data_IF_034613899526
#
_entry.id   IF_034613899526
#
_cell.length_a   1.000
_cell.length_b   1.000
_cell.length_c   1.000
_cell.angle_alpha   90.00
_cell.angle_beta   90.00
_cell.angle_gamma   90.00
#
_symmetry.space_group_name_H-M   'P 1'
#
loop_
_entity.id
_entity.type
_entity.pdbx_description
1 polymer ?
#
# COMPACT_ATOMS: atom_id res chain seq x y z
N UNK A 1 -33.96 14.97 -7.53
CA UNK A 1 -33.70 15.77 -6.09
C UNK A 1 -32.55 16.67 -6.73
N UNK A 2 -32.83 18.18 -6.81
CA UNK A 2 -31.61 19.15 -7.66
C UNK A 2 -30.57 18.90 -6.80
N UNK A 3 -29.49 18.93 -7.83
CA UNK A 3 -28.13 18.82 -7.58
C UNK A 3 -27.73 20.22 -6.87
N UNK A 4 -27.36 20.56 -5.40
CA UNK A 4 -26.31 22.14 -5.41
C UNK A 4 -24.98 21.47 -5.97
N UNK A 5 -24.31 22.71 -6.38
CA UNK A 5 -22.82 22.37 -7.76
C UNK A 5 -22.43 23.61 -7.52
N UNK A 6 -21.25 23.39 -6.42
CA UNK A 6 -20.21 24.20 -5.94
C UNK A 6 -19.12 23.93 -7.12
N UNK A 7 -19.04 24.80 -8.12
CA UNK A 7 -17.75 24.92 -8.85
C UNK A 7 -16.75 26.11 -9.02
N UNK A 8 -15.54 26.54 -9.28
CA UNK A 8 -14.52 27.34 -9.29
C UNK A 8 -14.67 28.61 -10.36
N UNK A 9 -14.86 29.54 -10.23
CA UNK A 9 -14.75 30.56 -11.40
C UNK A 9 -13.28 30.91 -11.92
N UNK A 10 -12.69 30.79 -12.88
CA UNK A 10 -11.45 30.93 -13.26
C UNK A 10 -11.29 32.28 -13.16
N UNK A 11 -10.07 32.53 -13.27
CA UNK A 11 -9.65 34.39 -12.80
C UNK A 11 -8.91 34.71 -14.26
N UNK A 12 -9.31 35.62 -14.61
CA UNK A 12 -8.98 36.50 -15.57
C UNK A 12 -7.61 36.50 -15.90
N UNK A 13 -7.06 36.04 -16.93
CA UNK A 13 -5.24 36.14 -17.14
C UNK A 13 -5.04 37.57 -17.55
N UNK A 14 -4.40 38.29 -16.44
CA UNK A 14 -4.23 39.92 -16.76
C UNK A 14 -3.24 39.51 -17.90
N UNK A 15 -3.51 40.59 -18.93
CA UNK A 15 -2.33 40.71 -20.51
C UNK A 15 -1.16 40.81 -19.57
N UNK A 16 -0.38 41.57 -18.53
CA UNK A 16 1.00 41.50 -18.26
C UNK A 16 1.40 39.75 -18.07
N UNK A 17 0.62 39.11 -17.90
CA UNK A 17 1.19 37.35 -17.85
C UNK A 17 1.08 36.85 -19.02
N UNK A 18 0.73 37.61 -19.80
CA UNK A 18 0.93 36.83 -21.53
C UNK A 18 2.48 36.62 -21.85
N UNK A 19 3.32 37.23 -21.50
CA UNK A 19 4.39 37.41 -21.76
C UNK A 19 5.65 35.97 -20.94
N UNK A 20 4.89 35.64 -19.94
CA UNK A 20 5.59 34.49 -19.21
C UNK A 20 4.63 33.55 -19.53
N UNK A 21 3.57 33.33 -19.83
CA UNK A 21 3.02 32.70 -20.35
C UNK A 21 3.24 31.58 -21.66
N UNK A 22 3.96 32.84 -22.67
CA UNK A 22 4.41 32.35 -24.11
C UNK A 22 5.87 32.01 -23.87
N UNK A 23 6.47 32.07 -22.42
CA UNK A 23 7.84 31.79 -21.98
C UNK A 23 7.55 29.96 -21.23
N UNK A 24 6.25 29.48 -21.65
CA UNK A 24 6.33 28.29 -20.60
C UNK A 24 5.87 28.17 -18.98
N UNK A 25 5.83 29.77 -18.54
CA UNK A 25 5.32 29.66 -17.03
C UNK A 25 4.14 29.45 -16.80
N UNK A 26 4.02 28.56 -15.66
CA UNK A 26 2.74 28.28 -15.58
C UNK A 26 2.07 29.07 -14.53
N UNK A 27 0.57 29.30 -15.11
CA UNK A 27 -0.10 30.60 -14.42
C UNK A 27 -1.61 29.76 -13.79
N UNK A 28 -1.71 30.13 -12.17
CA UNK A 28 -2.65 29.52 -12.02
C UNK A 28 -4.33 29.92 -12.26
N UNK A 29 -4.86 29.20 -13.04
CA UNK A 29 -6.69 29.64 -13.72
C UNK A 29 -7.17 29.87 -12.76
N UNK A 30 -6.72 29.39 -11.07
CA UNK A 30 -7.79 30.06 -9.95
C UNK A 30 -7.08 30.57 -9.19
N UNK A 31 -7.73 32.00 -8.41
CA UNK A 31 -6.61 32.66 -7.44
C UNK A 31 -6.88 32.00 -6.17
N UNK A 32 -7.89 31.69 -5.82
CA UNK A 32 -8.02 30.71 -4.74
C UNK A 32 -8.45 28.97 -3.95
N UNK A 33 -8.67 28.47 -2.98
CA UNK A 33 -9.34 27.28 -3.01
C UNK A 33 -10.97 27.61 -3.10
N UNK A 34 -11.73 26.64 -3.50
CA UNK A 34 -13.13 26.78 -3.86
C UNK A 34 -13.85 27.14 -2.14
N UNK A 35 -13.28 26.72 -1.08
CA UNK A 35 -13.46 26.81 0.37
C UNK A 35 -12.09 26.73 0.91
N UNK A 36 -11.81 28.06 1.26
CA UNK A 36 -11.06 27.99 2.80
C UNK A 36 -11.63 28.72 4.20
N UNK A 37 -11.33 27.48 4.82
CA UNK A 37 -11.76 27.75 6.65
C UNK A 37 -10.06 28.30 7.18
N UNK A 38 -10.33 29.50 8.07
CA UNK A 38 -8.74 29.32 8.91
C UNK A 38 -9.21 30.48 10.13
N UNK A 39 -8.66 30.39 10.74
CA UNK A 39 -7.97 30.68 11.93
C UNK A 39 -9.01 30.26 12.82
N UNK A 40 -10.05 30.73 13.58
CA UNK A 40 -11.58 29.91 14.40
C UNK A 40 -12.55 29.43 13.57
N UNK A 41 -12.30 30.03 12.51
CA UNK A 41 -13.67 29.97 11.48
C UNK A 41 -14.42 27.91 11.69
N UNK A 42 -15.87 28.20 11.67
CA UNK A 42 -16.39 26.76 11.72
C UNK A 42 -17.28 26.92 10.52
N UNK A 43 -17.33 26.03 9.59
CA UNK A 43 -18.35 26.13 8.13
C UNK A 43 -18.64 24.36 8.56
N UNK A 44 -20.10 24.40 8.27
CA UNK A 44 -20.79 23.21 8.39
C UNK A 44 -21.72 23.24 6.82
N UNK A 45 -21.74 22.22 6.21
CA UNK A 45 -21.87 21.41 4.42
C UNK A 45 -22.73 20.50 4.54
N UNK A 46 -23.93 20.45 4.14
CA UNK A 46 -24.47 19.24 3.91
C UNK A 46 -25.16 19.01 2.29
N UNK A 47 -25.02 17.97 2.04
CA UNK A 47 -25.61 17.49 1.01
C UNK A 47 -24.96 17.97 -0.84
N UNK A 48 -23.85 18.36 -1.06
CA UNK A 48 -23.48 19.46 -1.92
C UNK A 48 -23.06 18.14 -2.60
N UNK A 49 -22.69 18.85 -4.16
CA UNK A 49 -21.64 18.06 -5.31
C UNK A 49 -20.59 19.59 -5.38
N UNK A 50 -19.76 18.66 -5.36
CA UNK A 50 -18.39 19.51 -5.24
C UNK A 50 -17.73 19.36 -7.25
N UNK A 51 -17.38 20.44 -7.85
CA UNK A 51 -17.14 19.77 -9.28
C UNK A 51 -15.80 20.18 -9.05
N UNK A 52 -14.62 19.30 -9.26
CA UNK A 52 -13.29 19.55 -9.48
C UNK A 52 -13.11 21.09 -10.25
N UNK A 53 -11.76 21.94 -10.46
CA UNK A 53 -11.19 22.45 -10.74
C UNK A 53 -11.20 22.19 -12.68
N UNK A 54 -11.89 22.85 -13.75
CA UNK A 54 -11.94 22.21 -14.81
C UNK A 54 -10.03 22.30 -15.66
N UNK A 55 -9.08 23.03 -15.21
CA UNK A 55 -7.75 23.55 -15.51
C UNK A 55 -6.97 22.07 -14.23
N UNK A 56 -5.70 22.21 -14.50
CA UNK A 56 -4.87 22.24 -13.60
C UNK A 56 -4.89 23.31 -12.29
N UNK A 57 -4.38 23.26 -11.34
CA UNK A 57 -4.66 23.86 -9.96
C UNK A 57 -3.56 24.19 -9.26
N UNK A 58 -2.66 24.72 -8.95
CA UNK A 58 -1.97 24.30 -7.59
C UNK A 58 -3.00 24.69 -5.97
N UNK A 59 -4.14 25.42 -6.43
CA UNK A 59 -4.99 25.15 -5.58
C UNK A 59 -5.71 24.31 -4.96
N UNK A 60 -6.00 23.53 -3.87
CA UNK A 60 -6.71 22.96 -3.18
C UNK A 60 -8.11 23.07 -3.42
N UNK A 61 -9.27 21.92 -3.59
CA UNK A 61 -10.61 22.69 -3.27
C UNK A 61 -11.00 23.08 -2.24
N UNK A 62 -11.00 22.68 -1.37
CA UNK A 62 -10.92 22.91 -0.17
C UNK A 62 -9.71 22.60 1.12
N UNK A 63 -9.41 24.10 1.67
CA UNK A 63 -8.51 24.08 2.72
C UNK A 63 -9.06 24.49 4.01
N UNK A 64 -8.66 23.57 4.87
CA UNK A 64 -8.46 23.81 6.23
C UNK A 64 -7.19 24.11 7.13
N UNK A 65 -6.91 25.27 8.11
CA UNK A 65 -6.09 25.90 8.73
C UNK A 65 -6.47 26.34 10.10
N UNK A 66 -5.13 26.24 10.47
CA UNK A 66 -4.80 26.52 12.25
C UNK A 66 -6.09 26.12 12.84
N UNK A 67 -6.68 26.40 14.23
CA UNK A 67 -7.85 25.89 14.64
C UNK A 67 -9.38 25.88 13.95
N UNK A 68 -9.29 25.89 12.44
CA UNK A 68 -10.32 25.69 12.07
C UNK A 68 -11.19 25.09 11.83
N UNK A 69 -12.80 24.71 11.97
CA UNK A 69 -13.44 23.02 12.15
C UNK A 69 -14.23 23.44 11.28
N UNK A 70 -13.84 22.47 9.95
CA UNK A 70 -15.00 21.81 8.90
C UNK A 70 -15.84 20.65 8.89
N UNK A 71 -17.07 20.89 8.51
CA UNK A 71 -18.20 19.46 9.20
C UNK A 71 -18.89 19.42 7.37
N UNK A 72 -18.47 18.37 6.57
CA UNK A 72 -19.07 18.32 5.41
C UNK A 72 -19.85 16.72 5.84
N UNK A 73 -20.95 16.91 5.55
CA UNK A 73 -21.90 15.78 5.28
C UNK A 73 -22.75 15.33 4.12
N UNK A 74 -22.89 14.32 3.33
CA UNK A 74 -22.63 13.62 2.11
C UNK A 74 -22.50 14.63 0.74
N UNK A 75 -21.18 14.81 1.05
CA UNK A 75 -20.76 15.85 -0.24
C UNK A 75 -19.96 14.61 -0.80
N UNK A 76 -19.96 15.28 -2.09
CA UNK A 76 -19.58 14.74 -3.92
C UNK A 76 -18.43 14.93 -4.44
N UNK A 77 -17.35 14.39 -4.22
CA UNK A 77 -16.34 15.50 -5.14
C UNK A 77 -16.00 14.44 -6.31
N UNK A 78 -16.22 14.83 -7.53
CA UNK A 78 -16.14 14.48 -8.56
C UNK A 78 -15.24 15.65 -9.75
N UNK A 79 -14.51 14.48 -10.28
CA UNK A 79 -13.92 15.37 -11.85
C UNK A 79 -15.24 16.06 -12.43
N UNK A 80 -14.84 17.24 -13.52
CA UNK A 80 -15.98 17.65 -14.47
C UNK A 80 -15.85 16.56 -16.02
N UNK A 81 -16.41 16.03 -15.74
CA UNK A 81 -16.49 14.82 -16.68
C UNK A 81 -17.44 15.88 -17.88
N UNK A 82 -17.50 15.71 -19.05
CA UNK A 82 -18.29 16.73 -19.58
C UNK A 82 -19.44 16.26 -19.49
N UNK A 83 -20.08 16.49 -18.76
CA UNK A 83 -22.19 16.39 -19.21
C UNK A 83 -22.46 16.98 -20.21
N UNK A 84 -21.79 18.25 -20.63
CA UNK A 84 -21.52 19.18 -22.03
C UNK A 84 -21.21 17.95 -23.69
N UNK A 85 -22.44 17.68 -24.25
CA UNK A 85 -22.99 17.42 -24.77
C UNK A 85 -22.12 17.92 -26.50
N UNK A 86 -21.21 17.05 -26.76
CA UNK A 86 -19.92 17.91 -28.10
C UNK A 86 -18.82 18.14 -27.90
N UNK A 87 -18.23 17.07 -26.92
CA UNK A 87 -16.93 17.00 -26.84
C UNK A 87 -16.30 15.77 -27.06
N UNK A 88 -15.56 15.63 -28.10
CA UNK A 88 -14.85 13.72 -28.77
C UNK A 88 -13.62 13.20 -27.93
N UNK A 89 -12.90 14.27 -27.23
CA UNK A 89 -11.81 14.12 -26.38
C UNK A 89 -11.85 14.47 -25.25
N UNK A 90 -11.89 13.55 -24.04
CA UNK A 90 -11.59 12.96 -22.69
C UNK A 90 -9.83 14.10 -22.52
N UNK A 91 -9.39 15.12 -22.41
CA UNK A 91 -8.55 15.76 -21.57
C UNK A 91 -8.69 15.49 -20.14
N UNK A 92 -7.94 14.24 -20.06
CA UNK A 92 -7.99 13.57 -18.39
C UNK A 92 -7.12 14.92 -17.93
N UNK A 93 -7.87 16.00 -17.29
CA UNK A 93 -6.96 16.94 -16.71
C UNK A 93 -6.63 16.56 -15.22
N UNK A 94 -4.82 16.02 -14.94
CA UNK A 94 -4.32 15.35 -14.49
C UNK A 94 -4.23 16.80 -13.35
N UNK A 95 -4.83 16.27 -12.10
CA UNK A 95 -5.00 16.92 -11.00
C UNK A 95 -3.32 16.91 -10.10
N UNK A 96 -2.60 18.13 -10.06
CA UNK A 96 -1.65 18.65 -9.46
C UNK A 96 -1.90 18.78 -7.70
N UNK A 97 -3.08 19.20 -7.04
CA UNK A 97 -3.74 19.52 -5.79
C UNK A 97 -4.30 18.62 -5.58
N UNK A 98 -4.80 18.90 -4.12
CA UNK A 98 -6.07 18.13 -3.50
C UNK A 98 -7.13 18.42 -3.69
N UNK A 99 -8.52 17.40 -3.36
CA UNK A 99 -9.54 18.14 -3.39
C UNK A 99 -9.73 18.74 -1.82
N UNK A 100 -8.65 18.02 -0.74
CA UNK A 100 -8.89 18.36 0.77
C UNK A 100 -7.68 18.42 1.34
N UNK A 101 -7.47 19.75 1.64
CA UNK A 101 -6.13 20.14 2.21
C UNK A 101 -5.70 20.70 3.80
N UNK A 102 -5.88 19.47 4.50
CA UNK A 102 -5.95 19.86 5.83
C UNK A 102 -4.25 20.70 6.53
N UNK A 103 -4.12 21.92 6.57
CA UNK A 103 -2.88 22.48 7.40
C UNK A 103 -2.80 22.13 9.05
N UNK A 104 -3.91 22.22 9.54
CA UNK A 104 -4.43 22.20 10.72
C UNK A 104 -6.13 21.82 10.93
N UNK A 105 -6.51 21.98 12.48
CA UNK A 105 -7.68 22.30 12.47
C UNK A 105 -8.85 21.01 12.60
N UNK A 106 -9.85 20.62 12.44
CA UNK A 106 -10.82 19.91 13.01
C UNK A 106 -11.64 19.44 11.62
N UNK A 107 -11.35 18.67 10.93
CA UNK A 107 -12.08 17.84 9.73
C UNK A 107 -13.35 16.97 9.93
N UNK A 108 -14.23 16.82 9.85
CA UNK A 108 -15.00 15.43 9.90
C UNK A 108 -16.26 15.75 8.65
N UNK A 109 -16.06 14.51 7.99
CA UNK A 109 -16.36 14.49 6.62
C UNK A 109 -17.51 13.11 6.82
N UNK A 110 -18.66 13.02 6.58
CA UNK A 110 -19.60 12.30 6.73
C UNK A 110 -20.46 11.84 6.06
N UNK A 111 -20.97 10.23 5.30
CA UNK A 111 -21.11 9.74 4.10
C UNK A 111 -21.07 10.42 2.85
N UNK A 112 -19.55 11.02 3.01
CA UNK A 112 -19.16 11.48 1.88
C UNK A 112 -18.37 10.75 0.96
N UNK A 113 -18.70 10.93 -0.62
CA UNK A 113 -17.86 10.20 -1.90
C UNK A 113 -16.75 10.95 -2.88
N UNK A 114 -16.01 10.68 -2.79
CA UNK A 114 -14.81 10.77 -3.67
C UNK A 114 -14.84 9.87 -5.23
N UNK A 115 -15.07 10.29 -5.98
CA UNK A 115 -15.38 9.64 -7.46
C UNK A 115 -13.99 9.35 -8.41
N UNK A 116 -13.81 8.42 -9.16
CA UNK A 116 -12.78 8.55 -9.74
C UNK A 116 -12.19 9.79 -10.01
N UNK A 117 -10.73 10.14 -10.19
CA UNK A 117 -10.14 11.31 -10.38
C UNK A 117 -8.47 10.77 -10.65
N UNK A 118 -7.74 10.98 -11.89
CA UNK A 118 -6.68 11.02 -11.75
C UNK A 118 -5.72 12.41 -10.98
N UNK A 119 -4.97 11.85 -10.23
CA UNK A 119 -3.65 12.93 -9.93
C UNK A 119 -2.03 12.65 -10.21
N UNK A 120 -1.68 13.93 -10.71
CA UNK A 120 -0.27 13.64 -10.65
C UNK A 120 0.04 14.52 -9.61
N UNK A 121 1.25 14.06 -8.66
CA UNK A 121 2.44 13.97 -7.73
C UNK A 121 1.45 14.89 -6.46
N UNK A 122 0.14 14.68 -6.53
CA UNK A 122 -0.86 14.83 -5.30
C UNK A 122 -1.76 13.97 -4.65
N UNK A 123 -1.98 14.33 -3.40
CA UNK A 123 -3.12 13.37 -2.75
C UNK A 123 -4.57 14.00 -3.16
N UNK A 124 -5.97 12.83 -3.07
CA UNK A 124 -6.81 13.58 -3.17
C UNK A 124 -7.75 14.02 -1.83
N UNK A 125 -6.81 13.47 -0.60
CA UNK A 125 -6.70 13.79 0.85
C UNK A 125 -5.46 14.15 0.72
N UNK A 126 -4.78 15.68 1.47
CA UNK A 126 -3.67 15.51 2.14
C UNK A 126 -3.82 16.51 3.34
N UNK A 127 -2.94 15.79 4.22
CA UNK A 127 -2.86 16.47 5.99
C UNK A 127 -1.77 16.73 6.07
N UNK A 128 -1.80 17.89 6.66
CA UNK A 128 -0.20 18.62 7.22
C UNK A 128 -0.25 19.05 8.55
N UNK A 129 0.79 18.91 9.33
CA UNK A 129 0.39 19.41 10.40
C UNK A 129 0.99 21.08 10.70
N UNK A 130 0.98 21.71 10.30
CA UNK A 130 1.57 23.10 10.46
C UNK A 130 0.76 23.79 11.90
N UNK A 131 1.87 24.33 12.80
CA UNK A 131 1.46 25.55 13.50
C UNK A 131 1.06 26.11 13.35
N UNK A 132 -0.08 26.83 13.13
CA UNK A 132 -0.80 28.02 12.90
C UNK A 132 -0.21 29.34 13.59
N UNK A 133 -0.62 30.44 12.75
CA UNK A 133 0.18 32.02 13.50
C UNK A 133 -0.21 31.88 14.82
N UNK A 134 -1.27 31.51 15.57
CA UNK A 134 -1.90 31.91 16.52
C UNK A 134 -1.74 31.09 18.18
N UNK A 135 -1.96 29.36 17.19
CA UNK A 135 -1.45 28.37 17.98
C UNK A 135 -0.17 28.28 18.64
N UNK A 136 -0.13 27.75 20.33
CA UNK A 136 0.98 28.35 20.84
C UNK A 136 0.83 26.33 21.52
N UNK A 137 2.02 25.68 21.62
CA UNK A 137 1.75 24.45 21.70
C UNK A 137 1.23 23.48 21.25
N UNK A 138 0.90 23.45 20.01
CA UNK A 138 0.15 22.15 19.22
C UNK A 138 1.21 21.06 18.51
N UNK A 139 0.75 20.00 19.38
CA UNK A 139 1.47 18.85 19.17
C UNK A 139 1.20 18.07 18.10
N UNK A 140 2.09 16.68 17.42
CA UNK A 140 0.92 16.06 16.66
C UNK A 140 0.22 15.12 17.45
N UNK A 141 -0.61 15.06 16.38
CA UNK A 141 -2.20 14.60 16.93
C UNK A 141 -3.18 15.57 17.19
N UNK A 142 -2.60 16.91 17.74
CA UNK A 142 -3.75 17.87 18.21
C UNK A 142 -4.91 17.80 17.28
N UNK A 143 -4.64 18.04 15.89
CA UNK A 143 -5.31 18.42 14.79
C UNK A 143 -6.18 17.22 14.09
N UNK A 144 -7.13 16.47 13.79
CA UNK A 144 -8.15 15.53 13.15
C UNK A 144 -8.94 15.66 12.00
N UNK A 145 -8.41 14.36 11.43
CA UNK A 145 -9.52 14.53 10.32
C UNK A 145 -10.29 12.96 10.67
N UNK A 146 -11.43 12.93 10.68
CA UNK A 146 -12.45 11.58 10.81
C UNK A 146 -13.13 11.57 9.19
N UNK A 147 -13.50 10.32 8.99
CA UNK A 147 -14.06 9.92 7.55
C UNK A 147 -15.12 9.29 8.38
N UNK A 148 -16.15 9.08 8.51
CA UNK A 148 -17.39 7.93 8.58
C UNK A 148 -18.11 8.14 7.16
N UNK A 149 -18.38 6.61 7.24
CA UNK A 149 -19.17 6.06 6.26
C UNK A 149 -18.95 6.83 4.83
N UNK A 150 -17.63 7.04 4.72
CA UNK A 150 -17.21 7.63 3.60
C UNK A 150 -16.52 6.99 2.34
N UNK A 151 -16.70 7.18 1.09
CA UNK A 151 -16.71 6.10 0.13
C UNK A 151 -15.15 7.26 -0.67
N UNK A 152 -13.72 6.53 -1.15
CA UNK A 152 -13.11 6.91 -2.07
C UNK A 152 -13.01 5.91 -2.84
N UNK A 153 -13.59 6.23 -3.82
CA UNK A 153 -13.36 5.40 -5.46
C UNK A 153 -12.59 5.48 -6.29
N UNK A 154 -11.83 4.27 -6.66
CA UNK A 154 -10.90 4.76 -7.87
C UNK A 154 -9.98 5.76 -8.27
N UNK A 155 -9.10 6.31 -7.18
CA UNK A 155 -8.36 7.15 -7.42
C UNK A 155 -6.92 6.71 -8.07
N UNK A 156 -6.45 6.97 -9.79
CA UNK A 156 -5.88 6.89 -10.63
C UNK A 156 -4.82 7.94 -10.19
N UNK A 157 -3.38 7.42 -10.43
CA UNK A 157 -2.59 8.22 -10.43
C UNK A 157 -1.28 8.01 -12.00
N UNK A 158 -0.90 9.32 -12.16
CA UNK A 158 -0.22 9.37 -13.41
C UNK A 158 1.34 9.02 -13.35
N UNK A 159 2.29 9.27 -12.26
CA UNK A 159 4.11 9.58 -11.82
C UNK A 159 4.30 8.54 -11.78
N UNK A 160 5.22 7.75 -11.88
CA UNK A 160 6.05 6.58 -11.05
C UNK A 160 7.15 7.14 -10.25
N UNK A 161 6.95 8.39 -9.36
CA UNK A 161 7.82 9.11 -8.50
C UNK A 161 8.07 7.77 -6.80
N UNK A 162 8.87 7.42 -6.64
CA UNK A 162 9.18 6.76 -5.15
C UNK A 162 8.34 8.25 -4.39
N UNK A 163 7.27 7.72 -3.86
CA UNK A 163 6.26 8.33 -2.98
C UNK A 163 5.00 8.69 -3.11
N UNK A 164 5.26 9.07 -4.51
CA UNK A 164 3.78 9.45 -5.07
C UNK A 164 2.76 8.22 -5.75
N UNK A 165 1.85 7.99 -4.42
CA UNK A 165 0.27 6.88 -4.80
C UNK A 165 -0.82 7.01 -3.84
N UNK A 166 -0.24 7.49 -2.68
CA UNK A 166 -1.99 7.29 -1.74
C UNK A 166 -2.80 8.24 -1.70
N UNK A 167 -4.04 8.04 -1.78
CA UNK A 167 -5.14 8.93 -1.85
C UNK A 167 -5.11 9.65 -1.01
N UNK A 168 -4.92 9.54 0.16
CA UNK A 168 -4.92 9.80 1.71
C UNK A 168 -2.97 10.05 1.82
N UNK A 169 -2.74 11.24 1.96
CA UNK A 169 -0.99 11.65 2.31
C UNK A 169 -1.14 12.12 3.61
N UNK A 170 -1.23 11.91 4.64
CA UNK A 170 -0.66 12.77 6.18
C UNK A 170 0.44 12.75 6.64
N UNK A 171 0.68 14.06 7.42
CA UNK A 171 1.89 13.89 7.59
C UNK A 171 1.76 14.75 9.07
N UNK A 172 1.35 13.94 10.64
CA UNK A 172 1.28 14.64 11.86
C UNK A 172 0.14 14.87 12.22
N UNK A 173 -0.90 14.80 11.44
CA UNK A 173 -2.32 14.97 12.26
C UNK A 173 -2.93 13.61 12.34
N UNK A 174 -3.69 13.40 13.05
CA UNK A 174 -4.72 12.64 13.71
C UNK A 174 -5.74 11.86 12.52
N UNK A 175 -5.81 10.68 12.01
CA UNK A 175 -6.48 10.21 10.97
C UNK A 175 -7.83 9.21 11.42
N UNK A 176 -8.77 9.17 11.16
CA UNK A 176 -10.12 8.24 12.15
C UNK A 176 -10.18 8.24 11.13
N UNK A 177 -10.36 6.50 10.53
CA UNK A 177 -11.66 5.96 9.43
C UNK A 177 -12.65 5.21 10.64
N UNK A 178 -13.63 5.56 9.80
CA UNK A 178 -15.37 4.19 10.56
C UNK A 178 -16.10 4.69 9.41
N UNK A 179 -16.58 2.90 9.39
CA UNK A 179 -17.12 2.31 8.60
C UNK A 179 -16.75 2.88 6.88
N UNK A 180 -15.22 3.15 6.83
CA UNK A 180 -14.89 3.61 5.27
C UNK A 180 -15.05 2.65 4.74
N UNK A 181 -15.39 2.50 3.38
CA UNK A 181 -15.48 1.73 2.29
C UNK A 181 -14.64 2.27 1.51
N UNK A 182 -13.48 1.53 0.45
CA UNK A 182 -12.75 1.80 -0.70
C UNK A 182 -13.21 0.55 -1.05
N UNK A 183 -13.51 0.79 -2.39
CA UNK A 183 -13.09 -0.07 -3.78
C UNK A 183 -12.16 0.57 -5.11
N UNK A 184 -11.64 0.09 -5.87
CA UNK A 184 -10.84 0.26 -6.97
C UNK A 184 -11.71 -0.54 -8.01
N UNK A 185 -11.95 0.27 -8.98
CA UNK A 185 -12.25 -0.37 -9.97
C UNK A 185 -11.22 -0.65 -11.20
N UNK A 186 -10.59 -1.57 -10.89
CA UNK A 186 -9.34 -2.22 -11.95
C UNK A 186 -10.17 -2.35 -12.99
N UNK A 187 -10.31 -1.08 -14.36
CA UNK A 187 -10.34 -1.53 -15.82
C UNK A 187 -9.27 -0.55 -16.40
N UNK A 188 -7.97 0.09 -16.07
CA UNK A 188 -7.06 0.35 -17.22
C UNK A 188 -5.93 -0.38 -16.91
N UNK A 189 -5.39 -0.82 -18.43
CA UNK A 189 -4.28 -1.81 -18.63
C UNK A 189 -3.12 -0.77 -18.36
N UNK A 190 -2.58 -1.54 -17.31
CA UNK A 190 -0.90 -0.37 -17.08
C UNK A 190 0.21 -0.89 -17.98
N UNK A 191 0.79 0.32 -18.37
CA UNK A 191 2.13 0.11 -19.38
C UNK A 191 3.26 -1.16 -18.44
N UNK A 192 3.57 -1.95 -18.65
CA UNK A 192 4.04 -3.27 -18.16
C UNK A 192 5.71 -2.53 -16.90
N UNK A 193 5.09 -2.46 -15.90
CA UNK A 193 5.99 -2.11 -14.46
C UNK A 193 6.92 -3.27 -14.56
N UNK A 194 8.52 -2.49 -14.37
CA UNK A 194 9.08 -3.39 -13.72
C UNK A 194 9.34 -4.44 -12.36
N UNK A 195 9.19 -5.58 -12.14
CA UNK A 195 9.09 -6.19 -10.76
C UNK A 195 9.79 -5.32 -9.58
N UNK A 196 9.69 -4.25 -8.48
CA UNK A 196 9.58 -4.33 -7.94
C UNK A 196 9.68 -5.19 -6.35
N UNK A 197 11.34 -5.82 -6.27
CA UNK A 197 10.96 -6.49 -5.10
C UNK A 197 10.48 -6.46 -3.81
N UNK A 198 9.53 -7.15 -3.54
CA UNK A 198 8.84 -7.15 -2.23
C UNK A 198 9.42 -6.40 -1.31
N UNK A 199 10.98 -5.85 -1.06
CA UNK A 199 11.54 -5.37 0.31
C UNK A 199 11.50 -3.96 -0.43
N UNK A 200 11.10 -3.49 -1.46
CA UNK A 200 10.90 -2.15 -1.99
C UNK A 200 10.26 -1.75 -1.27
N UNK A 201 9.07 -2.15 -1.22
CA UNK A 201 7.59 -1.69 -1.35
C UNK A 201 7.29 -1.05 0.09
N UNK A 202 6.73 0.68 -0.71
CA UNK A 202 6.87 1.68 0.38
C UNK A 202 5.43 2.65 0.04
N UNK A 203 4.96 1.99 -0.73
CA UNK A 203 3.73 2.95 -1.75
C UNK A 203 2.80 2.37 -0.62
N UNK A 204 1.48 2.88 -0.73
CA UNK A 204 0.36 2.58 -0.84
C UNK A 204 -1.17 3.55 -0.62
N UNK A 205 -2.04 3.14 -0.84
CA UNK A 205 -3.68 3.80 -0.56
C UNK A 205 -3.57 4.92 0.15
N UNK A 206 -3.12 4.32 1.78
CA UNK A 206 -2.83 5.69 2.62
C UNK A 206 -1.56 5.64 3.41
N UNK A 207 -0.66 6.62 3.23
CA UNK A 207 0.55 6.80 3.99
C UNK A 207 0.06 7.98 5.01
N UNK A 208 0.79 7.09 5.36
CA UNK A 208 1.16 8.14 7.06
C UNK A 208 1.93 8.30 7.62
N UNK A 209 2.49 9.86 7.61
CA UNK A 209 4.17 10.23 8.23
C UNK A 209 3.66 10.76 9.47
N UNK A 210 4.59 10.01 10.67
CA UNK A 210 4.18 10.60 11.80
C UNK A 210 2.74 10.63 12.26
N UNK A 211 2.33 11.09 13.61
CA UNK A 211 1.06 11.08 13.92
C UNK A 211 0.37 9.80 14.02
N UNK A 212 -1.16 9.58 14.00
CA UNK A 212 -1.74 8.80 14.42
C UNK A 212 -3.25 8.23 13.70
N UNK A 213 -3.21 6.70 13.21
CA UNK A 213 -4.59 6.87 12.10
C UNK A 213 -5.27 5.59 12.52
N UNK A 214 -6.41 5.79 12.85
CA UNK A 214 -7.12 4.84 13.49
C UNK A 214 -8.21 4.02 12.51
N UNK A 215 -8.35 2.99 12.33
CA UNK A 215 -9.13 2.18 11.82
C UNK A 215 -10.15 1.90 12.67
N UNK A 216 -11.68 1.67 12.40
CA UNK A 216 -12.98 1.14 13.59
C UNK A 216 -14.01 0.88 12.67
N UNK A 217 -14.75 0.52 13.07
CA UNK A 217 -16.52 0.04 12.59
C UNK A 217 -16.85 -0.22 11.33
N UNK A 218 -15.92 -1.53 10.85
CA UNK A 218 -16.40 -2.17 9.64
C UNK A 218 -15.46 -1.18 8.64
N UNK A 219 -14.68 -0.72 9.02
CA UNK A 219 -13.71 -0.89 7.60
C UNK A 219 -13.05 -1.46 6.83
N UNK A 220 -13.27 -0.91 5.33
CA UNK A 220 -12.83 -1.77 4.36
C UNK A 220 -11.64 -1.46 3.33
N UNK A 221 -10.89 -2.16 3.06
CA UNK A 221 -9.85 -1.74 2.51
C UNK A 221 -9.75 -2.83 1.40
N UNK A 222 -9.82 -2.82 0.18
CA UNK A 222 -10.21 -3.38 -0.55
C UNK A 222 -9.64 -3.23 -2.39
N UNK A 223 -9.42 -4.27 -2.80
CA UNK A 223 -8.86 -4.13 -4.34
C UNK A 223 -7.29 -3.10 -4.72
N UNK A 224 -6.47 -3.38 -3.28
CA UNK A 224 -5.32 -1.96 -3.32
C UNK A 224 -4.37 -2.62 -3.81
N UNK A 225 -3.99 -3.11 -4.57
CA UNK A 225 -2.67 -3.65 -5.27
C UNK A 225 -1.46 -3.42 -5.54
N UNK A 226 -1.06 -1.94 -5.21
CA UNK A 226 -0.28 -0.95 -4.78
C UNK A 226 0.19 -1.22 -3.26
N UNK A 227 -0.69 -1.76 -2.71
CA UNK A 227 -0.66 -1.76 -0.97
C UNK A 227 -1.45 -0.56 -0.52
N UNK A 228 -2.31 -1.01 0.68
CA UNK A 228 -3.52 -0.47 1.53
C UNK A 228 -2.90 0.65 2.31
N UNK A 229 -2.02 0.33 3.18
CA UNK A 229 -1.30 1.30 4.15
C UNK A 229 -0.13 1.18 4.41
N UNK A 230 0.37 2.67 4.11
CA UNK A 230 2.16 2.86 4.49
C UNK A 230 2.08 3.68 5.78
N UNK A 231 3.47 2.82 6.91
CA UNK A 231 3.75 3.97 7.70
C UNK A 231 4.70 4.29 7.69
N UNK A 232 5.04 5.27 8.17
CA UNK A 232 6.55 5.86 8.13
C UNK A 232 6.92 6.88 9.79
N UNK A 233 7.41 6.73 11.30
CA UNK A 233 7.21 7.48 12.51
C UNK A 233 5.61 7.52 12.86
N UNK A 234 4.99 6.74 12.22
CA UNK A 234 3.33 6.67 12.59
C UNK A 234 2.67 5.73 13.64
N UNK A 235 1.48 5.93 14.38
CA UNK A 235 0.68 4.95 14.83
C UNK A 235 -0.17 4.64 14.29
N UNK A 236 -0.42 3.47 14.20
CA UNK A 236 -1.69 2.38 13.28
C UNK A 236 -2.48 1.80 14.64
N UNK A 237 -3.58 2.04 14.69
CA UNK A 237 -4.42 1.48 15.61
C UNK A 237 -5.97 0.63 15.28
N UNK A 238 -6.18 -0.31 14.66
CA UNK A 238 -6.97 -0.84 14.90
C UNK A 238 -7.73 -1.62 15.63
N UNK A 239 -8.96 -0.73 16.09
CA UNK A 239 -9.56 -0.71 17.01
C UNK A 239 -10.65 -2.05 17.20
N UNK A 240 -11.81 -2.44 16.29
CA UNK A 240 -12.68 -3.27 16.11
C UNK A 240 -12.31 -4.56 15.07
N UNK A 241 -13.27 -5.93 15.49
CA UNK A 241 -12.19 -6.57 14.42
C UNK A 241 -12.99 -7.17 13.27
N UNK A 242 -13.94 -6.23 12.89
CA UNK A 242 -14.84 -6.05 11.64
C UNK A 242 -14.11 -5.28 10.54
N UNK A 243 -12.60 -4.72 10.78
CA UNK A 243 -11.91 -4.06 9.81
C UNK A 243 -10.99 -4.99 9.13
N UNK A 244 -11.61 -5.15 7.85
CA UNK A 244 -10.70 -5.96 6.67
C UNK A 244 -10.38 -5.68 5.77
N UNK A 245 -9.16 -6.31 5.84
CA UNK A 245 -8.09 -5.76 4.37
C UNK A 245 -8.75 -7.18 3.49
N UNK A 246 -9.40 -6.86 2.11
CA UNK A 246 -9.72 -7.67 1.16
C UNK A 246 -9.15 -7.34 -0.41
N UNK A 247 -8.71 -8.90 -0.55
CA UNK A 247 -7.95 -9.21 -2.41
C UNK A 247 -7.32 -7.82 -2.41
N UNK A 248 -6.35 -7.24 -1.44
CA UNK A 248 -5.22 -6.26 -1.86
C UNK A 248 -4.48 -6.95 -2.62
N UNK A 249 -3.99 -7.41 -3.66
CA UNK A 249 -3.21 -8.20 -4.60
C UNK A 249 -2.76 -7.42 -5.95
N UNK A 250 -1.57 -7.76 -5.72
CA UNK A 250 -0.41 -7.19 -6.55
C UNK A 250 -0.95 -7.95 -8.31
N UNK A 251 -2.09 -7.61 -9.22
CA UNK A 251 -2.35 -7.51 -10.42
C UNK A 251 -1.52 -7.69 -11.46
N UNK A 252 -0.09 -6.89 -11.37
CA UNK A 252 0.83 -7.28 -12.63
C UNK A 252 1.04 -8.42 -12.79
N UNK A 253 1.25 -9.72 -11.47
CA UNK A 253 1.47 -10.68 -11.56
C UNK A 253 0.36 -11.78 -12.47
N UNK A 254 -1.21 -11.32 -12.23
CA UNK A 254 -1.94 -12.05 -12.50
C UNK A 254 -2.24 -12.09 -13.92
N UNK A 255 -1.55 -10.77 -14.60
CA UNK A 255 -1.63 -10.79 -16.16
C UNK A 255 -0.78 -11.85 -17.22
N UNK A 256 0.22 -12.91 -16.01
CA UNK A 256 0.60 -13.45 -16.58
C UNK A 256 0.72 -15.32 -16.23
N UNK A 257 -1.17 -15.47 -15.35
CA UNK A 257 -1.34 -16.44 -15.33
C UNK A 257 -2.49 -16.91 -16.74
N UNK A 258 -2.76 -16.11 -17.24
CA UNK A 258 -3.32 -16.55 -18.48
C UNK A 258 -3.83 -15.87 -20.06
N UNK A 259 -3.32 -16.74 -20.45
CA UNK A 259 -3.62 -16.79 -22.06
C UNK A 259 -3.34 -18.49 -22.64
N UNK A 260 -3.80 -19.05 -22.10
CA UNK A 260 -4.25 -20.80 -23.16
C UNK A 260 -5.57 -20.71 -23.21
N UNK A 261 -6.19 -20.20 -24.49
CA UNK A 261 -7.84 -20.29 -24.35
C UNK A 261 -8.30 -21.41 -24.71
N UNK A 262 -7.75 -22.46 -24.03
CA UNK A 262 -8.62 -24.07 -23.81
C UNK A 262 -9.26 -24.76 -22.67
N UNK A 263 -8.86 -24.14 -21.65
CA UNK A 263 -9.62 -24.45 -20.63
C UNK A 263 -10.38 -23.78 -19.79
N UNK A 264 -11.85 -24.20 -19.85
CA UNK A 264 -13.27 -24.22 -19.13
C UNK A 264 -12.92 -24.85 -18.15
N UNK A 265 -12.11 -24.29 -17.40
CA UNK A 265 -12.30 -24.70 -15.34
C UNK A 265 -12.47 -23.23 -14.98
N UNK A 266 -13.36 -23.12 -14.32
CA UNK A 266 -13.67 -22.11 -12.97
C UNK A 266 -12.10 -21.76 -12.73
N UNK A 267 -12.00 -20.60 -13.02
CA UNK A 267 -10.31 -19.82 -12.65
C UNK A 267 -10.47 -19.82 -10.89
N UNK A 268 -10.14 -20.67 -10.10
CA UNK A 268 -9.66 -21.39 -8.87
C UNK A 268 -8.88 -20.39 -8.54
N UNK A 269 -9.12 -18.96 -7.76
CA UNK A 269 -8.12 -18.10 -8.00
C UNK A 269 -7.09 -18.85 -6.35
N UNK A 270 -5.99 -19.29 -6.88
CA UNK A 270 -5.48 -19.89 -6.66
C UNK A 270 -4.80 -18.80 -5.14
N UNK A 271 -5.22 -19.36 -4.10
CA UNK A 271 -5.06 -18.57 -3.13
C UNK A 271 -3.26 -17.55 -2.57
N UNK A 272 -2.57 -17.59 -3.88
CA UNK A 272 -0.75 -17.15 -3.75
C UNK A 272 -0.84 -16.10 -4.30
N UNK A 273 -1.49 -14.98 -4.33
CA UNK A 273 -0.66 -14.11 -4.75
C UNK A 273 -0.34 -12.75 -3.60
N UNK A 274 0.70 -11.73 -3.61
CA UNK A 274 1.50 -11.05 -2.31
C UNK A 274 -0.14 -10.24 -2.15
N UNK A 275 -0.42 -10.49 -0.87
CA UNK A 275 -1.55 -9.47 0.18
C UNK A 275 -0.26 -8.10 0.10
N UNK A 276 -0.52 -7.45 -0.51
CA UNK A 276 0.05 -6.08 -0.17
C UNK A 276 -1.16 -5.09 1.26
N UNK A 277 -0.96 -5.49 2.09
CA UNK A 277 -1.86 -4.62 3.23
C UNK A 277 -1.38 -3.37 3.72
N UNK A 278 -0.54 -4.18 4.49
CA UNK A 278 0.95 -2.63 5.02
C UNK A 278 1.84 -2.79 5.14
N UNK A 279 2.78 -1.95 4.69
CA UNK A 279 4.33 -1.56 4.94
C UNK A 279 4.38 -0.58 6.03
N UNK A 280 5.19 -1.09 6.90
CA UNK A 280 5.61 -0.48 8.03
C UNK A 280 7.21 -0.28 8.43
N UNK A 281 7.63 0.91 8.18
CA UNK A 281 8.47 1.79 8.35
C UNK A 281 9.28 1.75 9.63
N UNK A 282 10.29 2.45 9.85
CA UNK A 282 10.93 2.58 11.01
C UNK A 282 10.10 4.07 11.61
N UNK A 283 9.79 3.84 12.89
CA UNK A 283 9.56 4.20 14.42
C UNK A 283 7.71 4.23 14.42
N UNK A 284 7.55 3.10 13.48
CA UNK A 284 6.15 3.01 13.39
C UNK A 284 5.63 2.24 14.32
N UNK A 285 4.39 2.11 14.69
CA UNK A 285 4.16 0.94 15.39
C UNK A 285 2.49 0.61 15.00
N UNK A 286 2.07 -1.01 14.99
CA UNK A 286 0.94 -1.12 14.58
C UNK A 286 0.28 -2.12 16.14
N UNK A 287 -0.77 -1.64 16.33
CA UNK A 287 -1.27 -2.16 17.23
C UNK A 287 -2.76 -2.84 16.66
N UNK A 288 -3.56 -4.04 16.70
CA UNK A 288 -4.59 -4.59 16.21
C UNK A 288 -4.98 -5.79 17.10
N UNK A 289 -6.10 -6.22 16.75
CA UNK A 289 -6.78 -7.72 16.99
C UNK A 289 -5.87 -8.58 15.63
N UNK A 290 -6.14 -9.52 16.01
CA UNK A 290 -5.24 -10.89 15.05
C UNK A 290 -6.87 -11.04 13.86
N UNK A 291 -8.18 -10.96 14.13
CA UNK A 291 -9.33 -11.07 13.49
C UNK A 291 -8.94 -10.19 11.94
N UNK A 292 -9.12 -8.84 12.36
CA UNK A 292 -8.72 -7.99 11.43
C UNK A 292 -7.96 -8.37 10.20
N UNK A 293 -6.42 -9.39 10.47
CA UNK A 293 -5.90 -10.05 9.35
C UNK A 293 -6.39 -11.71 8.71
N UNK A 294 -7.78 -11.91 9.09
CA UNK A 294 -8.29 -13.27 8.44
C UNK A 294 -9.07 -12.87 7.19
N UNK A 295 -8.99 -13.29 6.21
CA UNK A 295 -9.67 -12.98 5.28
C UNK A 295 -10.63 -14.23 4.66
N UNK A 296 -12.13 -14.22 4.78
CA UNK A 296 -12.88 -15.63 4.43
C UNK A 296 -12.58 -16.37 5.70
N UNK A 297 -12.29 -16.01 7.01
CA UNK A 297 -11.84 -16.91 7.73
C UNK A 297 -10.81 -17.79 7.77
N UNK A 298 -9.67 -17.54 6.68
CA UNK A 298 -8.39 -18.07 6.33
C UNK A 298 -7.60 -17.10 7.03
N UNK A 299 -7.05 -17.67 7.76
CA UNK A 299 -5.85 -16.61 8.30
C UNK A 299 -4.54 -17.56 7.89
N UNK A 300 -3.42 -17.21 6.84
CA UNK A 300 -2.30 -18.24 6.68
C UNK A 300 -1.28 -18.05 7.48
N UNK A 301 -1.37 -17.86 8.76
CA UNK A 301 -0.58 -17.72 9.84
C UNK A 301 0.37 -16.43 9.66
N UNK A 302 0.06 -15.29 9.09
CA UNK A 302 0.91 -14.44 8.73
C UNK A 302 -0.45 -13.13 8.70
N UNK A 303 0.39 -12.07 9.22
CA UNK A 303 -0.43 -10.65 9.15
C UNK A 303 -0.52 -9.84 7.38
N UNK A 304 0.42 -10.20 6.53
CA UNK A 304 0.32 -9.44 5.65
C UNK A 304 1.13 -8.02 5.91
N UNK A 305 1.72 -7.80 6.87
CA UNK A 305 2.63 -6.90 7.41
C UNK A 305 4.38 -6.60 7.01
N UNK A 306 4.58 -5.92 5.92
CA UNK A 306 6.26 -5.71 5.59
C UNK A 306 6.81 -4.76 6.42
N UNK A 307 7.92 -5.16 6.72
CA UNK A 307 8.60 -4.13 8.09
C UNK A 307 9.79 -3.98 6.68
N UNK A 308 9.81 -2.80 6.79
CA UNK A 308 10.75 -2.17 5.94
C UNK A 308 12.03 -1.16 6.37
N UNK A 309 12.39 -1.16 5.88
CA UNK A 309 14.06 -0.77 5.90
C UNK A 309 13.76 1.05 5.52
N UNK A 310 12.50 1.32 5.34
CA UNK A 310 12.44 3.19 5.80
C UNK A 310 12.45 3.54 6.19
N UNK A 311 12.89 4.61 6.69
CA UNK A 311 13.61 5.46 8.01
C UNK A 311 14.30 5.28 8.57
N UNK A 312 15.12 4.26 8.33
CA UNK A 312 16.59 3.60 9.52
C UNK A 312 17.75 4.62 9.23
N UNK A 313 18.34 4.52 10.31
CA UNK A 313 19.68 5.03 10.49
C UNK A 313 20.42 4.38 9.29
N UNK A 314 20.63 5.31 8.15
CA UNK A 314 21.99 5.24 7.43
C UNK A 314 23.35 6.01 7.36
N UNK A 315 24.31 5.56 7.46
CA UNK A 315 25.69 6.57 7.65
C UNK A 315 25.50 7.42 6.78
N UNK A 316 24.39 8.16 6.35
CA UNK A 316 24.51 9.57 5.53
C UNK A 316 23.14 10.19 5.81
N UNK A 317 23.83 11.45 6.28
CA UNK A 317 23.17 12.54 6.53
C UNK A 317 22.18 13.78 5.67
N UNK A 318 21.36 12.35 4.74
CA UNK A 318 20.32 13.24 4.15
C UNK A 318 19.02 12.70 4.40
N UNK A 319 18.69 11.99 5.42
CA UNK A 319 17.31 11.97 5.45
C UNK A 319 16.91 12.72 6.92
N UNK A 320 14.84 13.27 6.53
CA UNK A 320 14.54 14.36 7.27
C UNK A 320 14.07 13.49 8.35
N UNK A 321 13.58 12.19 8.39
CA UNK A 321 13.00 11.71 9.28
C UNK A 321 13.71 9.94 9.40
N UNK A 322 14.43 9.91 10.35
CA UNK A 322 15.65 8.86 10.75
C UNK A 322 15.15 8.26 12.29
N UNK A 323 14.87 7.52 12.18
CA UNK A 323 13.77 7.06 13.54
C UNK A 323 15.21 4.83 14.09
N UNK A 324 15.20 5.60 15.12
CA UNK A 324 16.56 4.12 15.98
C UNK A 324 15.44 2.89 15.92
N UNK A 325 14.43 2.87 16.11
CA UNK A 325 13.62 1.44 16.33
C UNK A 325 12.56 1.01 15.34
N UNK A 326 12.67 -0.34 14.95
CA UNK A 326 12.05 -1.20 13.30
C UNK A 326 11.28 -1.20 14.22
N UNK A 327 9.78 -1.28 13.01
CA UNK A 327 8.54 -1.38 12.98
C UNK A 327 7.72 -2.50 14.09
N UNK A 328 7.52 -2.10 15.11
CA UNK A 328 6.72 -2.47 16.68
C UNK A 328 5.37 -2.65 16.19
N UNK A 329 5.02 -4.36 16.61
CA UNK A 329 3.80 -5.06 16.47
C UNK A 329 3.19 -5.16 18.16
N UNK A 330 1.96 -4.58 18.71
CA UNK A 330 1.69 -4.49 19.74
C UNK A 330 -0.05 -5.16 19.48
N UNK A 331 -0.18 -5.28 20.96
CA UNK A 331 -1.67 -5.93 21.31
C UNK A 331 -2.00 -7.47 20.71
N UNK A 332 -3.16 -8.16 19.84
CA UNK A 332 -2.89 -9.42 20.12
C UNK A 332 -1.71 -9.95 18.75
N UNK A 333 -1.49 -8.55 17.77
CA UNK A 333 -0.09 -9.15 17.28
C UNK A 333 1.32 -9.20 17.52
N UNK A 334 1.20 -8.92 18.78
CA UNK A 334 3.09 -8.44 19.24
C UNK A 334 3.47 -10.27 19.36
N UNK A 335 2.66 -11.08 19.77
CA UNK A 335 3.86 -12.61 19.92
C UNK A 335 3.39 -13.45 18.01
N UNK A 336 3.25 -12.84 17.26
CA UNK A 336 3.45 -13.50 15.80
C UNK A 336 4.87 -13.68 15.12
N UNK A 337 4.69 -14.58 15.27
CA UNK A 337 6.19 -15.42 14.34
C UNK A 337 6.36 -14.37 13.30
N UNK A 338 5.70 -14.39 12.36
CA UNK A 338 5.86 -14.11 10.64
C UNK A 338 5.07 -13.02 10.54
N UNK A 339 5.22 -11.68 10.44
CA UNK A 339 4.51 -10.80 9.85
C UNK A 339 4.29 -10.72 8.86
N UNK A 340 4.67 -11.40 7.91
CA UNK A 340 4.25 -10.93 6.44
C UNK A 340 4.10 -11.78 5.66
N UNK A 341 4.74 -13.23 5.63
CA UNK A 341 4.42 -14.31 4.98
C UNK A 341 5.06 -15.45 5.54
N UNK A 342 4.36 -16.39 5.61
CA UNK A 342 4.67 -17.87 5.86
C UNK A 342 4.99 -18.77 4.06
N UNK A 343 6.01 -18.52 3.73
CA UNK A 343 6.32 -19.21 2.32
C UNK A 343 6.03 -20.81 2.68
N UNK A 344 5.04 -21.03 1.34
CA UNK A 344 4.38 -22.84 0.93
C UNK A 344 5.25 -23.13 0.00
N UNK A 345 6.16 -24.21 0.43
CA UNK A 345 6.38 -24.89 -0.45
C UNK A 345 5.79 -25.97 -1.28
N UNK A 346 5.65 -26.30 -2.58
CA UNK A 346 4.72 -26.98 -3.33
C UNK A 346 5.06 -28.25 -4.13
N UNK A 347 6.41 -27.92 -4.47
CA UNK A 347 7.60 -28.74 -4.86
C UNK A 347 8.87 -28.09 -4.87
N UNK A 348 9.38 -29.04 -4.53
CA UNK A 348 11.12 -29.00 -4.81
C UNK A 348 11.57 -29.64 -5.57
N UNK A 349 13.05 -29.35 -6.41
CA UNK A 349 13.68 -30.26 -7.59
C UNK A 349 14.96 -30.03 -7.63
N UNK A 350 16.15 -30.66 -7.68
CA UNK A 350 17.20 -30.32 -7.54
C UNK A 350 18.49 -31.01 -8.78
N UNK A 351 19.10 -30.03 -9.59
CA UNK A 351 19.28 -30.89 -10.59
C UNK A 351 20.99 -30.41 -10.36
N UNK A 352 21.79 -30.86 -11.01
CA UNK A 352 23.39 -30.69 -11.21
C UNK A 352 23.89 -29.28 -11.81
N UNK A 353 24.13 -28.26 -11.32
CA UNK A 353 24.69 -27.35 -11.72
C UNK A 353 25.53 -27.54 -13.13
N UNK A 354 25.28 -26.51 -14.32
CA UNK A 354 26.07 -26.80 -15.59
C UNK A 354 27.50 -27.43 -15.51
N UNK A 355 28.04 -26.34 -14.50
CA UNK A 355 29.45 -26.48 -14.36
C UNK A 355 30.22 -27.59 -13.42
N UNK A 356 28.91 -28.11 -13.24
CA UNK A 356 29.30 -29.71 -12.10
C UNK A 356 29.59 -29.46 -11.02
N UNK A 357 29.54 -27.77 -10.43
CA UNK A 357 30.39 -27.40 -8.84
C UNK A 357 29.04 -27.37 -8.06
N UNK A 358 28.17 -27.91 -8.26
CA UNK A 358 27.22 -27.29 -7.29
C UNK A 358 25.67 -28.11 -7.88
N UNK A 359 24.74 -27.46 -6.84
CA UNK A 359 22.88 -28.40 -7.32
C UNK A 359 22.36 -26.87 -7.64
N UNK A 360 21.73 -26.68 -8.77
CA UNK A 360 20.45 -25.52 -8.90
C UNK A 360 18.98 -26.36 -8.29
N UNK A 361 18.97 -25.89 -7.34
CA UNK A 361 17.58 -25.92 -6.36
C UNK A 361 16.18 -25.53 -7.13
N UNK A 362 15.00 -25.71 -7.46
CA UNK A 362 14.04 -25.38 -8.04
C UNK A 362 12.82 -25.42 -7.06
N UNK A 363 12.43 -24.21 -6.57
CA UNK A 363 11.27 -24.81 -5.37
C UNK A 363 10.42 -23.95 -5.92
N UNK A 364 9.01 -24.56 -6.33
CA UNK A 364 7.86 -24.38 -6.44
C UNK A 364 6.66 -23.69 -5.50
N UNK A 365 6.05 -23.27 -5.39
CA UNK A 365 5.55 -22.52 -4.19
C UNK A 365 4.55 -21.64 -4.10
N UNK A 366 4.04 -21.17 -3.00
CA UNK A 366 2.99 -19.63 -2.97
C UNK A 366 3.75 -18.58 -1.77
N UNK A 367 3.89 -17.34 -1.81
CA UNK A 367 4.27 -16.25 -1.29
C UNK A 367 5.62 -16.81 -0.93
N UNK A 368 6.53 -17.44 -2.33
CA UNK A 368 8.31 -17.17 -2.33
C UNK A 368 8.62 -15.58 -2.72
N UNK A 369 8.86 -14.49 -1.57
CA UNK A 369 9.37 -13.23 -1.52
C UNK A 369 10.36 -13.06 -1.79
N UNK A 370 11.15 -12.44 -2.56
CA UNK A 370 12.45 -11.59 -2.96
C UNK A 370 13.31 -11.28 -2.21
N UNK A 371 13.24 -11.28 -0.51
CA UNK A 371 14.02 -10.17 0.06
C UNK A 371 14.80 -11.00 0.84
N UNK A 372 16.06 -10.86 0.69
CA UNK A 372 17.78 -11.22 1.65
C UNK A 372 17.98 -12.67 0.81
N UNK A 373 18.15 -13.49 1.86
CA UNK A 373 19.40 -14.65 1.31
C UNK A 373 18.11 -16.22 2.21
N UNK A 374 18.34 -16.75 1.54
CA UNK A 374 17.32 -17.84 1.62
C UNK A 374 18.52 -19.12 2.89
N UNK A 375 17.66 -19.02 3.17
CA UNK A 375 18.23 -20.51 4.71
C UNK A 375 17.98 -21.52 4.35
N UNK A 376 18.55 -22.37 3.94
CA UNK A 376 18.03 -24.14 3.99
C UNK A 376 18.87 -25.05 4.44
N UNK A 377 18.53 -26.09 4.37
CA UNK A 377 19.04 -27.25 4.79
C UNK A 377 19.05 -28.11 3.63
N UNK A 378 20.16 -29.11 3.02
CA UNK A 378 19.90 -30.09 2.51
C UNK A 378 20.50 -31.47 2.81
N UNK A 379 19.83 -32.33 3.01
CA UNK A 379 20.17 -33.79 3.46
C UNK A 379 19.81 -35.02 2.51
N UNK A 380 20.43 -36.19 2.96
CA UNK A 380 20.39 -37.48 2.29
C UNK A 380 19.14 -37.71 2.15
N UNK A 381 18.30 -38.47 1.06
CA UNK A 381 17.06 -39.07 1.20
C UNK A 381 17.45 -40.26 2.07
N UNK A 382 16.81 -40.52 3.30
CA UNK A 382 16.97 -41.95 3.82
C UNK A 382 15.21 -42.06 4.43
N UNK A 383 14.75 -43.43 4.26
CA UNK A 383 13.45 -43.57 4.24
C UNK A 383 13.75 -43.92 5.86
N UNK A 384 13.28 -42.87 6.87
CA UNK A 384 13.09 -42.52 8.66
C UNK A 384 11.87 -43.64 8.78
N UNK A 385 10.84 -43.79 8.13
CA UNK A 385 9.34 -44.64 8.40
C UNK A 385 9.46 -45.88 8.49
N UNK A 386 9.42 -46.51 9.57
CA UNK A 386 8.92 -47.54 9.37
C UNK A 386 7.78 -47.90 8.63
N UNK A 387 7.31 -49.25 8.26
CA UNK A 387 6.16 -49.93 7.22
C UNK A 387 4.98 -49.41 7.95
N UNK A 388 4.64 -48.71 8.82
CA UNK A 388 3.70 -48.10 9.37
C UNK A 388 3.22 -46.48 9.26
N UNK A 389 4.29 -45.98 8.65
CA UNK A 389 4.43 -44.34 8.53
C UNK A 389 5.09 -44.24 9.95
N UNK A 390 5.17 -44.87 10.82
CA UNK A 390 5.85 -43.81 11.75
C UNK A 390 7.38 -43.64 12.21
N UNK A 391 7.67 -42.58 12.45
CA UNK A 391 9.26 -41.83 12.62
C UNK A 391 10.27 -42.69 13.46
N UNK A 392 11.46 -43.10 13.24
CA UNK A 392 12.14 -44.02 13.29
C UNK A 392 13.29 -43.03 14.45
N UNK A 393 13.60 -43.01 15.57
CA UNK A 393 14.15 -41.78 16.19
C UNK A 393 15.21 -42.10 15.94
N UNK A 394 16.20 -43.23 15.58
CA UNK A 394 17.68 -43.25 14.98
C UNK A 394 18.19 -42.78 13.74
N UNK A 395 17.01 -43.53 13.04
CA UNK A 395 17.11 -43.20 11.27
C UNK A 395 17.08 -41.46 11.35
N UNK A 396 16.07 -40.62 12.13
CA UNK A 396 16.34 -38.92 12.22
C UNK A 396 16.92 -38.91 12.38
N UNK A 397 17.64 -39.59 13.72
CA UNK A 397 18.94 -38.58 14.43
C UNK A 397 19.82 -39.05 13.17
N UNK A 398 20.19 -40.04 12.53
CA UNK A 398 20.71 -40.02 11.59
C UNK A 398 20.83 -39.54 10.25
N UNK A 399 19.86 -39.08 9.82
CA UNK A 399 19.29 -37.80 8.58
C UNK A 399 19.79 -36.39 8.95
N UNK A 400 19.61 -36.49 10.54
CA UNK A 400 20.20 -34.77 10.66
C UNK A 400 21.64 -34.98 10.45
N UNK A 401 22.52 -36.47 10.86
CA UNK A 401 24.54 -36.22 10.34
C UNK A 401 24.51 -36.10 9.46
N UNK A 402 23.02 -37.03 8.29
CA UNK A 402 23.82 -35.97 7.20
C UNK A 402 23.01 -35.03 6.06
N UNK A 403 22.78 -34.20 7.10
CA UNK A 403 22.30 -32.86 7.04
C UNK A 403 23.22 -31.66 6.68
N UNK A 404 23.63 -30.97 5.56
CA UNK A 404 23.98 -29.86 5.55
C UNK A 404 23.21 -28.86 6.01
N UNK A 405 23.32 -28.15 7.34
CA UNK A 405 22.62 -26.87 7.90
C UNK A 405 23.44 -25.76 7.20
N UNK A 406 22.50 -25.04 7.93
CA UNK A 406 22.62 -23.24 7.72
C UNK A 406 23.36 -22.77 6.06
N UNK A 407 22.84 -23.70 5.40
CA UNK A 407 22.97 -22.77 4.35
C UNK A 407 22.22 -21.80 3.57
N UNK A 408 23.13 -20.60 3.22
CA UNK A 408 22.55 -19.65 2.92
C UNK A 408 22.98 -18.87 1.63
N UNK A 409 22.19 -19.09 0.33
CA UNK A 409 22.47 -18.64 -0.65
C UNK A 409 21.06 -17.43 -1.35
N UNK A 410 22.05 -16.70 -1.99
CA UNK A 410 20.96 -15.87 -2.81
C UNK A 410 20.48 -16.04 -4.02
N UNK A 411 19.03 -15.78 -4.33
CA UNK A 411 18.48 -16.83 -5.43
C UNK A 411 18.61 -16.14 -6.47
N UNK A 412 19.43 -16.97 -7.45
CA UNK A 412 19.95 -16.47 -8.95
C UNK A 412 19.25 -16.65 -9.83
N UNK A 413 17.50 -16.95 -9.96
CA UNK A 413 16.43 -16.50 -10.47
C UNK A 413 15.86 -17.14 -9.96
N UNK A 414 14.57 -15.32 -9.80
CA UNK A 414 13.67 -14.90 -9.45
C UNK A 414 13.17 -14.08 -9.98
N UNK A 415 12.10 -15.22 -11.09
CA UNK A 415 11.32 -13.74 -11.70
C UNK A 415 9.76 -13.74 -11.71
N UNK A 416 9.71 -14.92 -10.72
CA UNK A 416 7.92 -14.72 -10.47
C UNK A 416 8.08 -15.27 -8.77
N UNK A 417 6.82 -15.11 -8.09
CA UNK A 417 6.32 -15.04 -6.52
C UNK A 417 5.97 -16.65 -6.08
N UNK A 418 6.13 -17.36 -7.69
CA UNK A 418 5.60 -19.07 -7.37
C UNK A 418 6.75 -19.88 -7.53
N UNK A 419 7.66 -19.36 -8.07
CA UNK A 419 8.95 -20.15 -8.71
C UNK A 419 10.42 -19.43 -7.96
N UNK A 420 11.26 -20.03 -7.68
CA UNK A 420 12.40 -19.77 -6.71
C UNK A 420 13.98 -20.84 -7.47
N UNK A 421 14.60 -19.98 -7.99
CA UNK A 421 15.79 -20.90 -8.89
C UNK A 421 17.03 -20.67 -7.65
N UNK A 422 17.33 -21.71 -7.13
CA UNK A 422 18.54 -21.20 -5.99
C UNK A 422 19.73 -22.32 -6.26
N UNK A 423 21.15 -21.62 -6.89
CA UNK A 423 21.68 -22.45 -6.69
C UNK A 423 23.09 -22.28 -6.17
N UNK A 424 23.33 -23.57 -5.44
CA UNK A 424 24.12 -23.85 -4.04
C UNK A 424 25.43 -24.25 -5.07
N UNK A 425 26.56 -23.29 -3.94
CA UNK A 425 28.13 -23.88 -4.13
C UNK A 425 28.67 -24.20 -2.97
N UNK A 426 28.45 -26.02 -3.72
CA UNK A 426 29.23 -26.72 -2.91
C UNK A 426 29.97 -27.61 -3.66
N UNK A 427 31.18 -28.54 -3.24
CA UNK A 427 31.73 -29.53 -3.59
C UNK A 427 31.22 -30.71 -3.34
N UNK A 428 30.28 -32.00 -4.25
CA UNK A 428 29.48 -32.47 -4.32
C UNK A 428 30.50 -33.96 -4.33
N UNK A 429 31.09 -34.43 -2.90
CA UNK A 429 32.22 -35.48 -2.87
C UNK A 429 31.79 -36.87 -2.97
N UNK A 430 30.66 -37.21 -3.44
CA UNK A 430 29.77 -38.62 -3.51
C UNK A 430 28.63 -38.18 -4.53
N UNK A 431 28.21 -39.01 -5.46
CA UNK A 431 27.08 -39.60 -6.22
C UNK A 431 25.93 -39.67 -5.08
N UNK A 432 24.94 -38.89 -5.05
CA UNK A 432 23.73 -38.47 -4.41
C UNK A 432 22.59 -39.06 -5.44
N UNK A 433 21.96 -39.92 -5.18
CA UNK A 433 20.67 -40.75 -5.29
C UNK A 433 19.32 -39.50 -4.76
N UNK A 434 18.30 -39.31 -5.56
CA UNK A 434 17.20 -38.24 -5.38
C UNK A 434 17.16 -37.60 -4.12
N UNK A 435 17.39 -36.19 -3.48
CA UNK A 435 17.17 -35.38 -2.67
C UNK A 435 15.54 -35.47 -2.21
N UNK A 436 15.69 -34.91 -0.81
CA UNK A 436 14.34 -34.39 -0.55
C UNK A 436 14.90 -33.11 0.13
N UNK A 437 13.87 -31.68 -0.34
CA UNK A 437 14.18 -30.38 0.40
C UNK A 437 13.30 -30.43 1.12
N UNK A 438 13.41 -29.94 2.76
CA UNK A 438 12.79 -29.74 3.24
C UNK A 438 12.38 -28.58 3.95
#
# INVERSE_FOLDING_TARGET
QDEVIFKSLKTPISLNFLPFKNKGAFIDPYASPLIAVEQSGDISIKSIVILHFYEKSLNSVIQIKDEAIFSGIQLIFRPINDQLVGMSVMQTSEQISPYLLCLGGFTTLESCQFQPTAFNNSAAIRTIHEIGINTKGALTDDYNLTLKECQIIGMYRIDEAKYSGSAIDAFGMKITLETYQKRNEDDQTQPEEHLIPTCGWITAYIRQNTGSLILSKGTQLTNLNKGAISLLGANLTITDPDVQFLNNIDNSMLLRIHRNEDEVEPIIIKPTLLRRNIACGYGSRITSQIESFSENGLQEDSLWILKTDEGKLGYSEQQENVYENECQLDGDINGIKDSLFVPHIDESSGVTSQDNLGLDIKLIGRNLIKCGVVKYKVCEKMNVNDKYGQEIPEKVLEREQHCQTELMENAIEWTKETEIVIQTRYKIVRKWEPMEVL
#
